data_IF_196939722304
#
_entry.id   IF_196939722304
#
_cell.length_a   1.000
_cell.length_b   1.000
_cell.length_c   1.000
_cell.angle_alpha   90.00
_cell.angle_beta   90.00
_cell.angle_gamma   90.00
#
_symmetry.space_group_name_H-M   'P 1'
#
loop_
_entity.id
_entity.type
_entity.pdbx_description
1 polymer ?
#
# COMPACT_ATOMS: atom_id res chain seq x y z
N UNK A 1 10.20 34.02 -7.69
CA UNK A 1 9.36 32.38 -7.09
C UNK A 1 8.98 31.40 -8.42
N UNK A 2 9.75 30.15 -7.52
CA UNK A 2 8.93 29.19 -8.42
C UNK A 2 7.80 28.79 -8.85
N UNK A 3 7.37 28.92 -9.70
CA UNK A 3 5.29 28.09 -9.91
C UNK A 3 5.35 27.18 -9.17
N UNK A 4 4.24 27.20 -8.19
CA UNK A 4 3.42 26.12 -7.00
C UNK A 4 2.88 25.29 -8.16
N UNK A 5 3.39 24.12 -8.24
CA UNK A 5 2.63 22.88 -9.12
C UNK A 5 1.50 22.44 -8.62
N UNK A 6 1.09 22.15 -9.29
CA UNK A 6 -0.68 21.55 -8.92
C UNK A 6 -1.18 20.08 -8.95
N UNK A 7 -1.60 19.37 -8.07
CA UNK A 7 -1.23 18.06 -8.37
C UNK A 7 -2.76 17.82 -7.92
N UNK A 8 -3.83 17.00 -8.51
CA UNK A 8 -4.64 16.05 -8.21
C UNK A 8 -4.62 14.64 -8.34
N UNK A 9 -4.67 13.87 -7.24
CA UNK A 9 -4.52 12.04 -7.05
C UNK A 9 -5.93 11.63 -7.17
N UNK A 10 -6.43 10.70 -7.45
CA UNK A 10 -7.87 10.19 -7.62
C UNK A 10 -7.56 8.80 -6.97
N UNK A 11 -7.89 8.41 -5.93
CA UNK A 11 -8.01 7.06 -4.80
C UNK A 11 -9.00 6.16 -5.21
N UNK A 12 -8.82 4.73 -5.71
CA UNK A 12 -10.40 4.39 -6.27
C UNK A 12 -9.52 3.29 -6.25
N UNK A 13 -8.89 2.82 -5.55
CA UNK A 13 -9.10 0.83 -5.36
C UNK A 13 -8.66 0.79 -3.89
N UNK A 14 -7.45 0.99 -2.82
CA UNK A 14 -7.40 0.49 -1.20
C UNK A 14 -6.64 1.80 -1.09
N UNK A 15 -6.59 1.67 0.13
CA UNK A 15 -5.53 2.74 1.78
C UNK A 15 -3.74 2.47 1.16
N UNK A 16 -4.00 1.37 0.30
CA UNK A 16 -2.64 0.70 -0.06
C UNK A 16 -1.74 1.63 -1.22
N UNK A 17 -2.82 3.06 -1.95
CA UNK A 17 -2.33 4.06 -3.04
C UNK A 17 -1.60 5.02 -2.18
N UNK A 18 -2.41 5.06 -1.02
CA UNK A 18 -2.53 6.49 0.21
C UNK A 18 -0.24 6.42 0.56
N UNK A 19 0.03 4.66 0.71
CA UNK A 19 1.19 4.28 1.48
C UNK A 19 1.98 4.22 0.69
N UNK A 20 1.71 4.86 -0.95
CA UNK A 20 3.15 4.81 -1.88
C UNK A 20 2.94 6.28 -2.04
N UNK A 21 1.73 7.38 -1.99
CA UNK A 21 1.38 8.89 -2.19
C UNK A 21 2.22 9.49 -1.28
N UNK A 22 1.98 9.21 -0.19
CA UNK A 22 2.68 9.91 1.16
C UNK A 22 3.74 10.51 1.06
N UNK A 23 4.12 9.01 1.04
CA UNK A 23 5.82 8.65 1.25
C UNK A 23 6.68 10.01 -0.12
N UNK A 24 5.74 9.59 -1.76
CA UNK A 24 6.46 10.65 -2.42
C UNK A 24 5.51 11.96 -2.15
N UNK A 25 4.90 12.67 -1.66
CA UNK A 25 4.63 13.49 -1.29
C UNK A 25 5.39 14.37 -0.31
N UNK A 26 5.49 14.01 0.12
CA UNK A 26 7.09 14.20 1.72
C UNK A 26 8.20 14.69 0.47
N UNK A 27 8.37 13.78 0.07
CA UNK A 27 9.82 14.08 -0.95
C UNK A 27 9.27 15.34 -1.45
N UNK A 28 8.10 15.49 -2.65
CA UNK A 28 8.28 16.14 -3.18
C UNK A 28 7.96 17.56 -2.78
N UNK A 29 7.73 17.77 -1.57
CA UNK A 29 7.41 19.55 -1.06
C UNK A 29 8.64 19.74 -0.48
N UNK A 30 9.85 18.90 0.06
CA UNK A 30 10.89 19.06 0.25
C UNK A 30 11.68 19.66 -0.56
N UNK A 31 11.80 19.31 -2.04
CA UNK A 31 12.10 19.69 -3.32
C UNK A 31 11.43 20.67 -4.18
N UNK A 32 9.97 21.07 -3.85
CA UNK A 32 9.71 22.18 -4.57
C UNK A 32 8.03 22.54 -4.04
N UNK A 33 7.55 23.58 -4.30
CA UNK A 33 6.45 24.04 -3.92
C UNK A 33 5.31 23.08 -4.72
N UNK A 34 4.73 22.88 -3.59
CA UNK A 34 3.40 22.07 -4.48
C UNK A 34 2.25 22.05 -3.95
N UNK A 35 0.86 21.80 -4.21
CA UNK A 35 -0.09 22.00 -3.90
C UNK A 35 -1.18 20.73 -4.47
N UNK A 36 -0.94 19.72 -3.06
CA UNK A 36 -1.71 18.66 -3.65
C UNK A 36 -3.28 18.68 -3.08
N UNK A 37 -4.25 17.80 -3.80
CA UNK A 37 -5.73 17.87 -3.86
C UNK A 37 -5.97 16.05 -3.99
N UNK A 38 -6.17 15.46 -3.17
CA UNK A 38 -6.62 14.07 -2.73
C UNK A 38 -8.06 13.90 -2.91
N UNK A 39 -8.51 13.34 -4.44
CA UNK A 39 -9.79 12.88 -4.64
C UNK A 39 -10.18 11.45 -4.12
N UNK A 40 -10.83 11.39 -3.43
CA UNK A 40 -11.21 9.67 -3.46
C UNK A 40 -12.98 9.14 -3.56
N UNK A 41 -13.12 8.22 -4.47
CA UNK A 41 -14.13 7.79 -5.44
C UNK A 41 -14.87 7.02 -4.64
N UNK A 42 -14.16 6.29 -3.43
CA UNK A 42 -15.15 5.61 -3.28
C UNK A 42 -15.27 5.64 -1.75
N UNK A 43 -16.62 5.37 -1.00
CA UNK A 43 -16.69 5.83 0.53
C UNK A 43 -16.51 5.40 1.50
N UNK A 44 -16.11 4.04 1.49
CA UNK A 44 -15.35 3.34 2.39
C UNK A 44 -13.92 3.51 2.67
N UNK A 45 -13.23 3.47 1.33
CA UNK A 45 -11.65 4.13 1.44
C UNK A 45 -11.54 5.09 2.55
N UNK A 46 -13.01 6.41 1.82
CA UNK A 46 -12.18 7.77 2.49
C UNK A 46 -13.03 7.80 4.05
N UNK A 47 -13.53 6.66 4.49
CA UNK A 47 -14.40 6.28 5.92
C UNK A 47 -13.08 5.74 6.52
N UNK A 48 -12.56 4.81 6.05
CA UNK A 48 -11.06 4.32 6.72
C UNK A 48 -9.94 4.84 6.67
N UNK A 49 -9.58 5.69 5.63
CA UNK A 49 -8.50 6.96 5.20
C UNK A 49 -9.50 8.17 6.80
N UNK A 50 -10.15 8.74 7.18
CA UNK A 50 -10.43 8.97 8.34
C UNK A 50 -10.26 8.68 9.88
N UNK A 51 -10.76 7.91 9.53
CA UNK A 51 -10.38 6.77 11.26
C UNK A 51 -9.05 6.89 11.49
N UNK A 52 -7.71 6.49 10.33
CA UNK A 52 -6.60 7.00 10.56
C UNK A 52 -6.14 8.18 11.50
N UNK A 53 -5.73 7.94 12.39
CA UNK A 53 -4.85 8.99 13.23
C UNK A 53 -3.30 9.27 12.52
N UNK A 54 -3.01 8.33 12.38
CA UNK A 54 -1.45 8.37 11.46
C UNK A 54 -2.13 9.06 9.54
N UNK A 55 -2.99 8.94 8.78
CA UNK A 55 -3.27 9.77 7.87
C UNK A 55 -3.87 11.11 8.08
N UNK A 56 -4.85 11.24 8.91
CA UNK A 56 -4.91 12.32 9.51
C UNK A 56 -3.42 13.45 9.51
N UNK A 57 -2.85 12.73 10.75
CA UNK A 57 -1.22 13.69 11.20
C UNK A 57 -0.61 13.46 9.62
N UNK A 58 -0.12 13.10 8.70
CA UNK A 58 0.43 13.10 7.50
C UNK A 58 -0.32 13.87 6.69
N UNK A 59 -1.46 14.31 6.27
CA UNK A 59 -2.38 15.02 5.93
C UNK A 59 -2.00 16.56 6.18
N UNK A 60 -2.44 16.86 7.48
CA UNK A 60 -2.05 17.94 8.51
C UNK A 60 -0.45 18.34 8.00
N UNK A 61 0.33 17.29 8.19
CA UNK A 61 1.91 17.68 8.11
C UNK A 61 2.57 18.41 6.48
N UNK A 62 1.79 17.64 5.64
CA UNK A 62 2.16 17.75 4.06
C UNK A 62 1.09 18.72 3.89
N UNK A 63 0.30 19.41 4.64
CA UNK A 63 -0.83 20.27 3.71
C UNK A 63 -1.52 19.94 2.93
N UNK A 64 -1.80 18.78 2.95
CA UNK A 64 -2.66 17.94 1.45
C UNK A 64 -4.01 18.88 2.16
N UNK A 65 -5.27 18.51 0.71
CA UNK A 65 -6.09 18.81 1.04
C UNK A 65 -7.30 17.63 0.41
N UNK A 66 -7.63 16.91 1.09
CA UNK A 66 -8.46 15.88 0.83
C UNK A 66 -10.11 16.09 0.60
N UNK A 67 -10.67 15.55 -0.16
CA UNK A 67 -12.03 15.26 -1.29
C UNK A 67 -12.67 14.04 -1.21
N UNK A 68 -13.83 13.41 -0.68
CA UNK A 68 -14.46 12.76 -1.04
C UNK A 68 -15.54 13.14 -2.53
N UNK A 69 -15.17 12.58 -3.97
CA UNK A 69 -16.20 12.96 -5.11
C UNK A 69 -16.61 11.54 -5.29
N UNK A 70 -17.96 11.21 -4.29
CA UNK A 70 -18.18 9.28 -4.68
C UNK A 70 -19.17 9.73 -6.20
N UNK A 71 -18.40 8.55 -6.87
CA UNK A 71 -18.52 8.26 -8.26
C UNK A 71 -19.80 7.16 -8.36
N UNK A 72 -21.21 7.40 -8.49
CA UNK A 72 -22.41 6.10 -8.26
C UNK A 72 -21.95 5.13 -9.37
N UNK A 73 -20.58 4.07 -9.13
CA UNK A 73 -20.46 3.10 -10.10
C UNK A 73 -21.21 2.14 -9.79
N UNK A 74 -21.52 1.30 -8.27
CA UNK A 74 -22.50 0.22 -8.08
C UNK A 74 -23.00 1.03 -7.09
N UNK A 75 -24.05 0.29 -6.76
CA UNK A 75 -25.03 0.30 -6.15
C UNK A 75 -25.17 -0.53 -4.83
N UNK A 76 -25.02 -0.03 -3.57
CA UNK A 76 -24.30 -1.10 -2.17
C UNK A 76 -25.48 -2.15 -2.02
N UNK A 77 -25.05 -3.55 -2.40
CA UNK A 77 -25.75 -5.01 -2.97
C UNK A 77 -26.65 -4.52 -1.97
N UNK A 78 -26.78 -3.95 -0.88
CA UNK A 78 -27.92 -3.61 0.54
C UNK A 78 -29.13 -3.80 0.18
N UNK A 79 -29.44 -3.24 -1.01
CA UNK A 79 -30.53 -2.86 -1.86
C UNK A 79 -31.03 -3.76 -2.25
N UNK A 80 -30.26 -5.14 -3.18
CA UNK A 80 -30.93 -6.02 -3.69
C UNK A 80 -31.58 -6.84 -2.62
N UNK A 81 -30.99 -7.28 -1.55
CA UNK A 81 -32.01 -7.92 -0.44
C UNK A 81 -33.56 -7.66 -0.67
N UNK A 82 -34.37 -6.12 -0.81
CA UNK A 82 -35.45 -5.69 -0.60
C UNK A 82 -36.39 -6.02 -1.83
N UNK A 83 -35.97 -5.99 -2.66
CA UNK A 83 -36.89 -7.03 -3.95
C UNK A 83 -37.67 -5.69 -4.77
N UNK A 84 -37.10 -4.43 -4.29
CA UNK A 84 -37.99 -3.17 -4.78
C UNK A 84 -36.87 -2.49 -6.54
N UNK A 85 -36.77 -3.44 -7.43
CA UNK A 85 -36.13 -2.77 -8.80
C UNK A 85 -36.60 -1.30 -9.42
N UNK A 86 -37.99 -1.20 -8.79
CA UNK A 86 -38.16 -0.02 -9.53
C UNK A 86 -38.16 1.32 -9.28
N UNK A 87 -37.89 1.48 -7.63
CA UNK A 87 -37.45 2.39 -7.16
C UNK A 87 -35.99 2.52 -7.49
N UNK A 88 -34.77 1.07 -7.12
CA UNK A 88 -34.03 1.16 -7.47
C UNK A 88 -33.34 2.14 -8.64
N UNK A 89 -34.30 1.93 -9.78
CA UNK A 89 -33.89 2.89 -11.04
C UNK A 89 -33.97 4.15 -10.81
N UNK A 90 -34.85 4.00 -10.70
CA UNK A 90 -35.31 5.90 -10.17
C UNK A 90 -34.35 6.80 -9.07
N UNK A 91 -34.13 6.00 -7.84
CA UNK A 91 -32.84 6.71 -6.89
C UNK A 91 -31.57 6.33 -7.69
N UNK A 92 -31.07 5.64 -8.50
CA UNK A 92 -29.91 5.34 -9.83
C UNK A 92 -30.16 6.68 -10.82
N UNK A 93 -30.88 7.24 -11.30
CA UNK A 93 -30.96 8.10 -11.83
C UNK A 93 -30.76 9.68 -11.13
N UNK A 94 -31.71 9.89 -10.17
CA UNK A 94 -31.47 10.71 -9.32
C UNK A 94 -29.73 10.83 -8.75
N UNK A 95 -29.23 9.97 -7.89
CA UNK A 95 -28.04 9.98 -7.77
C UNK A 95 -26.95 10.62 -9.02
N UNK A 96 -26.97 9.85 -10.33
CA UNK A 96 -26.71 9.86 -11.14
C UNK A 96 -26.70 11.91 -11.73
N UNK A 97 -28.17 12.11 -11.92
CA UNK A 97 -28.14 13.59 -11.85
C UNK A 97 -27.93 14.67 -10.98
N UNK A 98 -27.49 14.03 -10.16
CA UNK A 98 -26.88 14.76 -8.69
C UNK A 98 -25.63 14.84 -8.88
N UNK A 99 -25.01 13.87 -9.36
CA UNK A 99 -23.26 13.84 -9.96
C UNK A 99 -22.84 14.48 -10.95
N UNK A 100 -23.87 14.65 -11.93
CA UNK A 100 -23.85 15.15 -12.93
C UNK A 100 -23.80 16.87 -12.52
N UNK A 101 -24.89 17.40 -12.01
CA UNK A 101 -25.04 18.63 -11.82
C UNK A 101 -23.78 19.72 -10.76
N UNK A 102 -23.60 18.51 -9.78
CA UNK A 102 -22.87 19.08 -8.58
C UNK A 102 -21.82 18.80 -8.54
N UNK A 103 -21.39 17.63 -8.14
CA UNK A 103 -19.73 16.79 -8.51
C UNK A 103 -18.95 16.96 -9.45
N UNK A 104 -19.66 16.67 -10.68
CA UNK A 104 -19.23 16.55 -12.42
C UNK A 104 -18.47 17.81 -12.44
N UNK A 105 -18.95 19.14 -12.35
CA UNK A 105 -18.32 20.04 -12.73
C UNK A 105 -17.60 20.30 -11.43
N UNK A 106 -17.69 20.47 -10.79
CA UNK A 106 -16.77 20.55 -9.49
C UNK A 106 -15.66 19.60 -9.52
N UNK A 107 -15.60 18.79 -9.88
CA UNK A 107 -14.14 17.91 -10.52
C UNK A 107 -13.69 18.53 -11.73
N UNK A 108 -14.07 18.91 -12.77
CA UNK A 108 -13.78 19.14 -13.79
C UNK A 108 -12.91 20.41 -13.94
N UNK A 109 -13.72 21.50 -12.81
CA UNK A 109 -13.09 22.56 -12.28
C UNK A 109 -11.72 22.45 -11.82
N UNK A 110 -11.50 21.50 -11.17
CA UNK A 110 -10.00 21.17 -9.82
C UNK A 110 -9.53 20.23 -11.08
N UNK A 111 -9.69 19.66 -12.55
CA UNK A 111 -8.79 18.59 -12.98
C UNK A 111 -8.25 20.14 -13.99
N UNK A 112 -9.19 21.12 -14.32
CA UNK A 112 -8.60 21.73 -15.33
C UNK A 112 -7.88 23.08 -14.65
N UNK A 113 -7.74 23.17 -13.30
CA UNK A 113 -6.95 24.38 -12.31
C UNK A 113 -5.53 23.49 -12.11
N UNK A 114 -5.23 22.24 -12.60
CA UNK A 114 -4.42 21.49 -11.79
C UNK A 114 -3.08 21.60 -12.93
N UNK A 115 -2.06 21.17 -12.51
CA UNK A 115 -1.26 21.03 -13.93
C UNK A 115 -0.80 19.58 -14.09
N UNK A 116 -0.97 18.51 -13.22
CA UNK A 116 -1.04 17.10 -13.21
C UNK A 116 -1.75 16.38 -12.41
N UNK A 117 -2.21 15.67 -13.12
CA UNK A 117 -3.22 14.18 -12.61
C UNK A 117 -2.97 12.76 -12.67
N UNK A 118 -2.98 12.39 -11.69
CA UNK A 118 -2.12 11.44 -11.30
C UNK A 118 -3.52 10.13 -10.40
N UNK A 119 -3.10 8.92 -10.91
CA UNK A 119 -4.20 7.66 -10.63
C UNK A 119 -3.38 6.29 -10.63
N UNK A 120 -4.01 5.15 -9.97
CA UNK A 120 -3.34 3.72 -10.26
C UNK A 120 -3.39 3.34 -11.44
N UNK A 121 -2.44 2.92 -11.81
CA UNK A 121 -2.17 2.02 -12.96
C UNK A 121 -3.03 1.31 -13.54
N UNK A 122 -3.86 0.29 -12.73
CA UNK A 122 -4.09 -0.33 -13.15
C UNK A 122 -5.64 -0.16 -13.15
N UNK A 123 -5.76 0.68 -13.00
CA UNK A 123 -7.52 1.50 -12.88
C UNK A 123 -7.89 1.46 -14.11
N UNK A 124 -9.15 1.42 -15.00
CA UNK A 124 -9.59 1.42 -16.33
C UNK A 124 -10.82 1.41 -15.82
N UNK A 125 -11.00 1.58 -14.98
CA UNK A 125 -13.05 2.17 -14.42
C UNK A 125 -13.64 3.19 -15.25
N UNK A 126 -14.78 3.82 -14.96
CA UNK A 126 -15.43 4.94 -15.74
C UNK A 126 -15.04 6.08 -15.53
N UNK A 127 -14.40 6.35 -14.43
CA UNK A 127 -13.63 7.48 -13.54
C UNK A 127 -12.18 8.16 -14.69
N UNK A 128 -11.94 7.16 -15.02
CA UNK A 128 -10.55 7.06 -15.62
C UNK A 128 -10.77 7.44 -17.33
N UNK A 129 -11.83 6.98 -17.52
CA UNK A 129 -12.23 7.47 -19.03
C UNK A 129 -12.88 8.83 -19.00
N UNK A 130 -13.22 9.89 -18.24
CA UNK A 130 -13.42 11.07 -17.87
C UNK A 130 -12.39 12.07 -17.88
N UNK A 131 -10.79 11.61 -16.98
CA UNK A 131 -9.89 12.23 -17.49
C UNK A 131 -9.11 11.95 -18.59
N UNK A 132 -9.41 10.82 -19.19
CA UNK A 132 -8.70 10.51 -20.60
C UNK A 132 -9.27 11.42 -21.56
N UNK A 133 -10.19 11.57 -21.70
CA UNK A 133 -11.72 12.69 -22.24
C UNK A 133 -10.83 13.92 -21.92
N UNK A 134 -10.49 14.35 -21.04
CA UNK A 134 -10.26 15.37 -20.49
C UNK A 134 -8.58 16.17 -21.16
N UNK A 135 -7.57 14.63 -20.39
CA UNK A 135 -6.64 15.47 -21.25
C UNK A 135 -6.62 15.40 -22.74
N UNK A 136 -7.14 14.61 -23.66
CA UNK A 136 -7.50 14.98 -24.59
C UNK A 136 -8.04 16.51 -25.42
N UNK A 137 -8.55 17.04 -24.35
CA UNK A 137 -9.18 18.56 -25.02
C UNK A 137 -7.84 19.25 -24.06
N UNK A 138 -7.60 19.09 -23.07
CA UNK A 138 -6.82 20.17 -22.20
C UNK A 138 -5.35 19.84 -22.30
N UNK A 139 -5.05 18.45 -22.87
CA UNK A 139 -3.34 18.33 -22.85
C UNK A 139 -2.61 18.26 -21.60
N UNK A 140 -3.44 17.98 -20.61
CA UNK A 140 -3.01 17.66 -19.03
C UNK A 140 -1.97 16.66 -19.17
N UNK A 141 -1.07 16.85 -18.03
CA UNK A 141 -0.17 15.73 -18.05
C UNK A 141 -0.66 14.86 -16.69
N UNK A 142 -0.68 13.25 -17.39
CA UNK A 142 -1.38 11.96 -16.47
C UNK A 142 0.03 11.10 -16.04
N UNK A 143 -0.03 11.14 -14.81
CA UNK A 143 1.09 10.50 -14.47
C UNK A 143 0.21 9.39 -13.79
N UNK A 144 0.66 7.91 -13.60
CA UNK A 144 0.24 7.29 -12.76
C UNK A 144 1.45 6.10 -12.46
N UNK A 145 0.62 5.54 -11.07
CA UNK A 145 1.82 4.72 -10.01
C UNK A 145 0.98 3.23 -9.72
N UNK A 146 1.96 2.40 -9.07
CA UNK A 146 1.39 1.52 -8.57
C UNK A 146 0.31 1.75 -7.36
N UNK A 147 -0.21 0.62 -6.84
CA UNK A 147 -1.36 0.85 -5.62
C UNK A 147 -0.21 0.35 -4.51
N UNK A 148 0.54 -0.42 -4.58
CA UNK A 148 1.36 -0.86 -3.31
C UNK A 148 2.85 -0.54 -3.76
N UNK A 149 3.50 -1.15 -2.53
CA UNK A 149 5.03 -1.42 -2.44
C UNK A 149 5.17 -2.47 -2.98
N UNK A 150 4.90 -3.39 -4.23
CA UNK A 150 5.33 -4.58 -4.43
C UNK A 150 7.06 -4.42 -5.42
N UNK A 151 7.30 -5.10 -5.32
CA UNK A 151 8.66 -5.50 -6.11
C UNK A 151 8.12 -6.70 -6.75
N UNK A 152 7.49 -6.29 -8.00
CA UNK A 152 6.92 -7.28 -9.01
C UNK A 152 8.27 -7.77 -10.11
N UNK A 153 7.64 -8.82 -9.91
CA UNK A 153 8.51 -9.72 -11.09
C UNK A 153 7.65 -10.05 -12.23
N UNK A 154 7.90 -10.30 -13.53
CA UNK A 154 6.86 -10.67 -14.05
C UNK A 154 5.35 -11.41 -13.84
N UNK A 155 4.48 -11.31 -13.97
CA UNK A 155 3.10 -12.38 -13.64
C UNK A 155 2.73 -12.04 -14.87
N UNK A 156 2.01 -13.31 -15.18
CA UNK A 156 2.20 -14.27 -16.78
C UNK A 156 0.76 -13.45 -17.37
N UNK A 157 -0.14 -13.14 -16.94
CA UNK A 157 -1.24 -12.43 -17.49
C UNK A 157 -2.20 -10.80 -17.21
N UNK A 158 -1.06 -9.91 -17.58
CA UNK A 158 -2.13 -8.93 -17.40
C UNK A 158 -1.46 -8.78 -19.32
N UNK A 159 -3.29 -8.17 -19.77
CA UNK A 159 -3.46 -7.97 -20.95
C UNK A 159 -3.33 -6.18 -21.20
N UNK A 160 -2.93 -5.70 -22.49
CA UNK A 160 -2.50 -4.43 -22.59
C UNK A 160 -3.93 -3.63 -21.76
N UNK A 161 -3.23 -2.30 -21.36
CA UNK A 161 -3.98 -1.74 -20.82
C UNK A 161 -4.81 -0.07 -22.00
N UNK A 162 -6.05 -0.16 -21.09
CA UNK A 162 -6.26 1.00 -22.05
C UNK A 162 -5.96 2.31 -21.68
N UNK A 163 -6.05 3.31 -22.81
CA UNK A 163 -4.95 4.43 -22.55
C UNK A 163 -3.71 4.50 -22.21
N UNK A 164 -3.11 3.69 -21.91
CA UNK A 164 -1.36 3.70 -21.02
C UNK A 164 -0.73 4.32 -21.96
N UNK A 165 -0.80 4.55 -23.17
CA UNK A 165 0.04 5.21 -24.21
C UNK A 165 -0.06 6.81 -24.18
N UNK A 166 -1.13 7.23 -23.49
CA UNK A 166 -1.85 8.51 -22.77
C UNK A 166 -1.08 8.71 -21.75
N UNK A 167 -0.52 8.13 -21.04
CA UNK A 167 -0.07 8.47 -19.40
C UNK A 167 1.55 8.21 -19.33
N UNK A 168 2.10 8.76 -18.43
CA UNK A 168 3.43 8.43 -17.86
C UNK A 168 3.48 7.73 -16.52
N UNK A 169 3.77 6.40 -16.70
CA UNK A 169 4.08 5.65 -15.45
C UNK A 169 5.26 5.71 -14.70
N UNK A 170 5.06 5.97 -13.34
CA UNK A 170 6.02 6.38 -12.34
C UNK A 170 6.51 4.58 -11.89
N UNK A 171 7.76 4.26 -12.11
CA UNK A 171 8.55 3.12 -11.71
C UNK A 171 9.06 3.38 -10.56
N UNK A 172 8.67 2.25 -9.54
CA UNK A 172 10.07 2.12 -8.66
C UNK A 172 11.32 2.33 -8.77
N UNK A 173 11.39 1.17 -9.69
CA UNK A 173 12.82 0.79 -10.30
C UNK A 173 13.01 0.13 -11.72
N UNK A 174 13.81 -0.02 -12.33
CA UNK A 174 13.29 -0.03 -13.37
C UNK A 174 13.18 -1.98 -14.25
N UNK A 175 13.27 -2.87 -13.05
CA UNK A 175 13.29 -4.27 -13.25
C UNK A 175 12.02 -4.89 -14.22
N UNK A 176 10.81 -3.71 -13.79
CA UNK A 176 9.66 -4.12 -13.96
C UNK A 176 9.13 -3.44 -15.64
N UNK A 177 10.39 -2.21 -16.28
CA UNK A 177 10.21 -1.74 -17.31
C UNK A 177 9.60 -2.55 -18.20
N UNK A 178 10.57 -3.75 -18.61
CA UNK A 178 9.62 -4.24 -20.13
C UNK A 178 8.64 -5.48 -20.43
N UNK A 179 8.03 -5.29 -19.16
CA UNK A 179 6.73 -5.88 -18.16
C UNK A 179 5.55 -4.72 -18.88
N UNK A 180 5.57 -3.76 -18.10
CA UNK A 180 5.36 -2.52 -17.91
C UNK A 180 4.73 -2.04 -19.80
N UNK A 181 5.67 -2.19 -20.40
CA UNK A 181 6.08 -2.10 -21.61
C UNK A 181 4.86 -3.10 -22.79
N UNK A 182 5.26 -4.02 -22.10
CA UNK A 182 4.26 -5.12 -22.82
C UNK A 182 2.44 -4.94 -22.31
N UNK A 183 2.55 -4.22 -21.31
CA UNK A 183 1.26 -3.46 -20.99
C UNK A 183 0.40 -2.49 -21.51
N UNK A 184 1.50 -1.70 -22.45
CA UNK A 184 1.50 -0.64 -23.31
C UNK A 184 1.58 0.85 -22.59
N UNK A 185 2.66 0.68 -21.52
CA UNK A 185 3.14 1.87 -20.58
C UNK A 185 4.54 2.52 -21.97
N UNK A 186 4.39 2.94 -22.42
CA UNK A 186 5.44 2.83 -23.20
C UNK A 186 6.55 3.79 -22.78
N UNK A 187 6.10 5.30 -22.10
CA UNK A 187 6.17 6.51 -21.14
C UNK A 187 6.56 6.08 -19.55
N UNK A 188 7.94 5.81 -19.27
CA UNK A 188 7.96 5.28 -17.98
C UNK A 188 9.07 6.67 -17.20
N UNK A 189 9.01 6.59 -16.30
CA UNK A 189 9.64 7.57 -15.51
C UNK A 189 10.20 6.43 -14.08
N UNK A 190 11.42 6.60 -13.77
CA UNK A 190 11.94 5.83 -12.34
C UNK A 190 12.06 6.86 -11.14
N UNK A 191 11.08 6.68 -10.36
CA UNK A 191 11.45 7.54 -9.22
C UNK A 191 11.68 7.14 -7.97
N UNK A 192 12.16 5.52 -7.53
CA UNK A 192 12.57 5.10 -6.68
C UNK A 192 11.33 4.78 -5.47
N UNK A 193 12.23 3.70 -4.66
CA UNK A 193 10.69 3.60 -3.65
C UNK A 193 10.16 4.21 -2.95
N UNK A 194 9.44 5.16 -2.87
CA UNK A 194 8.95 6.47 -2.08
C UNK A 194 8.86 6.18 -0.62
N UNK A 195 8.73 4.85 0.07
CA UNK A 195 8.63 4.91 1.53
C UNK A 195 10.31 4.67 1.73
N UNK A 196 11.04 4.36 0.95
CA UNK A 196 13.05 4.84 1.64
C UNK A 196 12.96 6.28 1.40
N UNK A 197 12.29 7.62 1.30
CA UNK A 197 13.22 8.47 1.01
C UNK A 197 13.45 8.87 2.38
N UNK A 198 13.96 10.19 2.94
CA UNK A 198 14.66 10.30 4.17
C UNK A 198 12.77 11.46 4.76
N UNK A 199 12.58 11.67 3.94
CA UNK A 199 11.52 12.92 4.37
C UNK A 199 10.38 12.35 5.07
N UNK A 200 10.35 10.63 4.42
CA UNK A 200 9.32 9.74 4.89
C UNK A 200 9.58 9.68 5.88
N UNK A 201 10.56 8.73 6.36
CA UNK A 201 11.11 8.21 7.87
C UNK A 201 11.23 9.24 8.75
N UNK A 202 11.23 10.51 8.70
CA UNK A 202 11.09 11.94 9.47
C UNK A 202 9.41 12.22 9.80
N UNK A 203 8.85 11.79 8.95
CA UNK A 203 7.03 12.23 9.58
C UNK A 203 6.95 10.79 10.53
N UNK A 204 7.48 9.71 10.06
CA UNK A 204 7.07 8.32 10.47
C UNK A 204 7.81 8.63 11.95
N UNK A 205 9.29 9.09 12.27
CA UNK A 205 9.59 9.13 13.23
C UNK A 205 8.97 10.11 14.42
N UNK A 206 8.35 11.05 13.92
CA UNK A 206 7.81 12.74 14.45
C UNK A 206 6.89 11.81 15.08
N UNK A 207 5.54 11.28 14.51
CA UNK A 207 4.52 10.51 14.75
C UNK A 207 4.70 9.13 15.65
N UNK A 208 5.57 8.66 15.27
CA UNK A 208 5.82 7.30 16.66
C UNK A 208 6.44 7.79 17.74
N UNK A 209 7.44 8.83 17.69
CA UNK A 209 7.33 9.45 19.05
C UNK A 209 6.64 10.10 20.16
N UNK A 210 5.34 10.45 19.33
CA UNK A 210 4.30 10.71 20.65
C UNK A 210 3.50 9.48 20.48
N UNK A 211 3.97 8.42 20.16
CA UNK A 211 2.99 7.04 20.83
C UNK A 211 3.94 6.58 21.92
N UNK A 212 3.79 6.48 22.89
CA UNK A 212 4.31 6.15 23.97
C UNK A 212 4.45 4.32 23.97
N UNK A 213 5.38 3.98 23.13
CA UNK A 213 5.43 2.59 22.89
C UNK A 213 7.12 2.36 24.41
N UNK A 214 6.37 1.85 25.67
CA UNK A 214 7.62 1.34 26.72
C UNK A 214 8.50 0.69 25.79
N UNK A 215 8.25 -0.20 25.38
CA UNK A 215 9.20 -1.43 24.85
C UNK A 215 9.25 -1.95 23.88
N UNK A 216 10.74 -2.42 23.54
CA UNK A 216 10.60 -3.30 22.26
C UNK A 216 9.91 -4.20 21.61
N UNK A 217 9.05 -4.02 20.44
CA UNK A 217 7.88 -5.21 20.43
C UNK A 217 8.59 -6.03 19.50
N UNK A 218 7.51 -7.29 19.23
CA UNK A 218 7.47 -8.29 17.85
C UNK A 218 7.01 -7.38 16.94
N UNK A 219 6.92 -7.42 16.05
CA UNK A 219 5.49 -7.32 14.77
C UNK A 219 5.38 -8.45 13.62
N UNK A 220 4.53 -8.99 14.01
CA UNK A 220 3.68 -9.75 13.03
C UNK A 220 2.92 -9.29 12.30
N UNK A 221 3.01 -9.12 10.49
CA UNK A 221 2.23 -9.03 9.23
C UNK A 221 1.83 -10.09 8.83
N UNK A 222 0.60 -10.07 9.14
CA UNK A 222 -0.20 -11.42 8.65
C UNK A 222 -0.82 -11.34 7.56
N UNK A 223 -1.02 -11.82 6.71
CA UNK A 223 -1.70 -11.98 5.48
C UNK A 223 -3.28 -12.83 5.72
N UNK A 224 -4.12 -12.55 4.95
CA UNK A 224 -5.56 -13.19 5.12
C UNK A 224 -5.25 -14.34 3.95
N UNK A 225 -6.11 -15.67 4.66
CA UNK A 225 -6.43 -16.72 3.96
C UNK A 225 -7.01 -16.64 2.16
N UNK A 226 -6.24 -17.22 1.43
CA UNK A 226 -6.60 -16.44 0.08
C UNK A 226 -6.25 -18.37 -0.59
N UNK A 227 -7.16 -19.33 -0.85
CA UNK A 227 -6.53 -20.31 -1.71
C UNK A 227 -5.37 -20.34 -2.32
N UNK A 228 -5.13 -19.14 -3.75
CA UNK A 228 -3.88 -19.48 -4.33
C UNK A 228 -2.64 -18.69 -3.58
N UNK A 229 -2.72 -17.98 -2.86
CA UNK A 229 -1.88 -17.70 -2.33
C UNK A 229 -0.85 -18.04 -0.64
N UNK A 230 -2.43 -18.37 0.38
CA UNK A 230 -2.18 -18.70 1.79
C UNK A 230 -3.38 -19.67 2.20
N UNK A 231 -3.16 -20.75 2.06
CA UNK A 231 -4.20 -21.75 2.73
C UNK A 231 -4.18 -21.58 3.87
N UNK A 232 -5.82 -22.01 4.66
CA UNK A 232 -6.19 -22.32 5.86
C UNK A 232 -4.91 -22.79 6.69
N UNK A 233 -3.90 -23.94 6.14
CA UNK A 233 -3.71 -24.57 6.95
C UNK A 233 -2.33 -24.17 7.24
N UNK A 234 -1.70 -23.55 6.10
CA UNK A 234 -0.45 -22.93 6.02
C UNK A 234 -0.46 -21.64 6.68
N UNK A 235 -1.32 -20.99 6.86
CA UNK A 235 -1.42 -19.91 8.04
C UNK A 235 -1.63 -20.21 9.35
N UNK A 236 -2.52 -21.37 9.68
CA UNK A 236 -2.33 -21.61 11.02
C UNK A 236 -0.67 -21.58 11.52
N UNK A 237 -0.47 -22.66 11.04
CA UNK A 237 0.87 -23.32 10.66
C UNK A 237 2.15 -22.12 10.82
N UNK A 238 1.91 -21.13 10.07
CA UNK A 238 2.85 -19.84 10.27
C UNK A 238 2.56 -19.08 11.40
N UNK A 239 1.34 -18.71 11.70
CA UNK A 239 1.04 -18.38 13.02
C UNK A 239 1.02 -18.62 14.18
N UNK A 240 1.13 -19.66 14.09
CA UNK A 240 0.87 -20.28 15.81
C UNK A 240 2.60 -20.92 15.98
N UNK A 241 3.67 -21.47 14.77
CA UNK A 241 4.76 -21.10 15.01
C UNK A 241 5.54 -20.11 15.26
N UNK A 242 5.47 -19.42 14.87
CA UNK A 242 5.93 -17.33 15.10
C UNK A 242 5.99 -17.35 16.03
N UNK A 243 4.49 -17.17 17.00
CA UNK A 243 3.61 -17.06 18.32
C UNK A 243 4.70 -17.87 19.35
N UNK A 244 4.94 -19.45 18.51
CA UNK A 244 5.72 -20.53 19.85
C UNK A 244 7.21 -20.09 19.48
N UNK A 245 7.96 -19.63 19.10
CA UNK A 245 9.58 -19.52 18.66
C UNK A 245 9.75 -17.96 19.35
N UNK A 246 8.39 -16.70 19.36
CA UNK A 246 8.64 -15.95 19.60
C UNK A 246 9.23 -16.14 21.35
N UNK A 247 7.70 -16.95 21.92
CA UNK A 247 7.82 -16.92 23.14
C UNK A 247 8.53 -17.49 23.90
N UNK A 248 9.45 -18.51 22.96
CA UNK A 248 10.62 -19.56 23.37
C UNK A 248 11.78 -18.49 23.88
N UNK A 249 11.63 -17.56 22.45
CA UNK A 249 12.81 -16.61 22.79
C UNK A 249 12.91 -15.63 24.05
N UNK A 250 11.16 -15.14 24.09
CA UNK A 250 11.51 -13.74 24.48
C UNK A 250 10.25 -14.19 25.60
N UNK A 251 10.36 -14.09 26.85
CA UNK A 251 9.56 -14.44 27.98
C UNK A 251 7.95 -13.37 27.79
N UNK A 252 8.69 -12.47 27.57
CA UNK A 252 7.67 -10.93 28.02
C UNK A 252 7.97 -10.13 26.86
N UNK A 253 8.08 -10.25 26.24
CA UNK A 253 7.85 -9.22 24.96
C UNK A 253 6.82 -8.73 24.34
N UNK A 254 6.37 -7.92 24.25
CA UNK A 254 4.75 -7.87 23.38
C UNK A 254 5.10 -8.52 22.16
N UNK A 255 4.11 -9.06 21.53
CA UNK A 255 3.91 -9.80 20.65
C UNK A 255 2.38 -8.57 19.38
N UNK A 256 2.92 -7.89 18.60
CA UNK A 256 1.72 -7.22 17.98
C UNK A 256 1.69 -7.97 16.56
N UNK A 257 0.63 -8.23 16.37
CA UNK A 257 -0.25 -8.81 15.21
C UNK A 257 -0.51 -7.86 14.60
N UNK A 258 -0.29 -7.15 13.23
CA UNK A 258 -1.30 -6.68 12.54
C UNK A 258 -1.96 -7.41 11.20
N UNK A 259 -2.75 -7.43 11.23
CA UNK A 259 -3.71 -8.10 10.39
C UNK A 259 -3.68 -7.43 8.84
N UNK A 260 -4.13 -8.40 7.93
CA UNK A 260 -4.41 -7.86 6.52
C UNK A 260 -5.64 -6.98 6.35
N UNK A 261 -6.22 -6.03 5.59
CA UNK A 261 -7.54 -5.55 5.56
C UNK A 261 -8.42 -6.32 5.39
N UNK A 262 -8.11 -7.63 4.63
CA UNK A 262 -9.36 -8.70 4.54
C UNK A 262 -9.82 -9.69 5.37
N UNK A 263 -8.64 -9.79 6.61
CA UNK A 263 -7.89 -11.08 7.26
C UNK A 263 -9.49 -11.42 8.76
N UNK A 264 -9.92 -12.13 8.73
CA UNK A 264 -10.82 -12.68 10.09
C UNK A 264 -10.13 -12.45 11.40
N UNK A 265 -10.50 -11.19 12.11
CA UNK A 265 -9.76 -11.11 13.07
C UNK A 265 -10.06 -12.73 13.94
N UNK A 266 -11.63 -12.74 14.13
CA UNK A 266 -11.75 -13.76 14.84
C UNK A 266 -10.97 -14.93 15.13
N UNK A 267 -10.00 -15.59 13.93
CA UNK A 267 -9.01 -16.83 13.11
C UNK A 267 -7.68 -16.37 14.14
N UNK A 268 -7.16 -15.23 13.67
CA UNK A 268 -6.51 -14.85 14.85
C UNK A 268 -6.32 -15.23 16.63
N UNK A 269 -8.12 -14.88 16.99
CA UNK A 269 -7.94 -14.27 18.44
C UNK A 269 -7.91 -16.08 18.97
N UNK A 270 -8.74 -17.06 17.89
CA UNK A 270 -8.90 -18.87 17.94
C UNK A 270 -7.34 -18.99 18.12
N UNK A 271 -6.64 -18.82 17.06
CA UNK A 271 -5.13 -19.04 17.46
C UNK A 271 -4.27 -18.31 18.34
N UNK A 272 -4.68 -17.32 19.29
CA UNK A 272 -3.41 -16.73 20.15
C UNK A 272 -3.99 -17.41 21.15
N UNK A 273 -5.40 -17.59 21.29
CA UNK A 273 -6.15 -18.37 22.62
C UNK A 273 -5.17 -20.17 22.83
N UNK A 274 -5.38 -20.93 21.79
CA UNK A 274 -4.97 -22.54 21.15
C UNK A 274 -3.57 -22.77 21.65
N UNK A 275 -2.54 -21.40 21.40
CA UNK A 275 -1.41 -21.42 22.01
C UNK A 275 -1.06 -20.69 23.63
N UNK A 276 -2.36 -20.66 24.11
CA UNK A 276 -2.19 -20.07 25.35
C UNK A 276 -1.19 -19.34 25.59
N UNK A 277 -0.73 -18.29 24.73
CA UNK A 277 0.31 -16.88 24.61
C UNK A 277 -0.18 -15.56 25.34
N UNK A 278 0.21 -15.60 26.24
CA UNK A 278 -0.47 -13.57 26.77
C UNK A 278 0.53 -12.68 25.81
N UNK A 279 0.54 -11.52 26.34
CA UNK A 279 1.10 -10.49 25.76
C UNK A 279 1.04 -10.27 24.46
N UNK A 280 0.32 -10.62 23.46
CA UNK A 280 -0.47 -9.92 22.09
C UNK A 280 -1.51 -9.49 22.24
N UNK A 281 -1.04 -8.26 21.02
CA UNK A 281 -2.39 -7.14 20.77
C UNK A 281 -2.10 -7.10 19.28
N UNK A 282 -3.33 -7.22 19.01
CA UNK A 282 -4.25 -6.47 17.24
C UNK A 282 -4.00 -5.33 17.31
N UNK A 283 -2.94 -4.77 16.08
CA UNK A 283 -2.98 -3.39 15.92
C UNK A 283 -3.24 -3.30 14.57
N UNK A 284 -3.96 -2.16 14.32
CA UNK A 284 -4.73 -1.73 12.82
C UNK A 284 -3.85 -0.62 12.61
N UNK A 285 -2.74 0.19 13.39
CA UNK A 285 -1.36 0.97 13.04
C UNK A 285 -1.31 0.86 11.95
N UNK A 286 -0.02 2.27 10.91
CA UNK A 286 0.40 1.99 9.63
C UNK A 286 1.64 1.32 9.93
N UNK A 287 1.48 0.36 9.45
CA UNK A 287 3.21 -0.39 9.12
C UNK A 287 4.05 -0.27 9.71
N UNK A 288 4.93 1.25 8.82
CA UNK A 288 6.02 1.97 9.33
C UNK A 288 5.99 2.45 10.40
N UNK A 289 4.86 2.72 10.98
CA UNK A 289 4.64 3.25 12.50
C UNK A 289 5.19 2.24 13.56
N UNK A 290 4.23 1.01 13.60
CA UNK A 290 4.39 -0.16 13.70
C UNK A 290 6.17 -0.69 13.93
N UNK A 291 6.65 -0.53 12.73
CA UNK A 291 7.75 -1.09 12.72
C UNK A 291 9.29 -0.13 13.32
N UNK A 292 8.55 1.18 13.43
CA UNK A 292 9.74 1.93 13.97
C UNK A 292 9.70 1.65 15.22
N UNK A 293 8.84 1.23 16.02
CA UNK A 293 8.91 0.61 17.47
C UNK A 293 8.90 -0.90 18.13
N UNK A 294 9.48 -1.59 16.40
CA UNK A 294 10.24 -3.09 16.72
C UNK A 294 11.14 -3.10 16.83
N UNK A 295 11.96 -4.40 17.52
CA UNK A 295 12.99 -5.19 17.50
C UNK A 295 12.97 -5.96 16.26
N UNK A 296 12.06 -6.71 15.56
CA UNK A 296 12.02 -7.33 14.33
C UNK A 296 10.97 -7.68 13.77
N UNK A 297 10.68 -7.92 12.42
CA UNK A 297 9.39 -7.83 11.85
C UNK A 297 9.23 -9.30 11.12
N UNK A 298 8.06 -10.08 11.52
CA UNK A 298 7.80 -11.29 10.95
C UNK A 298 6.51 -10.99 10.12
N UNK A 299 6.52 -11.31 8.21
CA UNK A 299 5.36 -11.16 7.17
C UNK A 299 5.45 -12.41 6.80
N UNK A 300 4.08 -12.52 7.14
CA UNK A 300 3.20 -13.72 5.75
C UNK A 300 3.26 -13.20 4.26
N UNK A 301 4.63 -13.19 3.47
CA UNK A 301 4.57 -12.64 2.31
C UNK A 301 3.41 -11.73 1.64
N UNK A 302 4.08 -10.47 1.58
CA UNK A 302 3.72 -9.19 1.23
C UNK A 302 4.13 -8.10 1.58
N UNK A 303 4.38 -7.10 0.44
CA UNK A 303 4.99 -5.58 0.04
C UNK A 303 5.14 -4.20 1.64
N UNK A 304 4.29 -5.29 2.70
CA UNK A 304 4.68 -4.70 4.02
C UNK A 304 5.98 -4.86 4.50
N UNK A 305 7.08 -5.68 4.18
CA UNK A 305 8.06 -5.78 4.07
C UNK A 305 8.90 -5.04 4.05
N UNK A 306 8.91 -4.43 3.07
CA UNK A 306 8.98 -3.20 2.71
C UNK A 306 9.17 -1.79 3.63
N UNK A 307 8.06 -1.66 4.03
CA UNK A 307 7.93 -0.87 5.19
C UNK A 307 9.05 -1.05 6.29
N UNK A 308 8.88 -1.89 6.95
CA UNK A 308 9.67 -2.28 7.86
C UNK A 308 11.04 -2.06 7.49
N UNK A 309 11.45 -2.46 6.20
CA UNK A 309 13.14 -2.31 6.16
C UNK A 309 13.33 -0.83 5.22
N UNK A 310 12.23 -0.27 5.38
CA UNK A 310 12.67 1.41 5.34
C UNK A 310 12.99 1.94 6.31
N UNK A 311 12.40 1.21 7.40
CA UNK A 311 12.77 2.08 9.12
C UNK A 311 14.04 1.41 9.08
N UNK A 312 14.80 0.33 8.78
CA UNK A 312 15.98 -0.18 8.97
C UNK A 312 15.49 -1.49 10.42
N UNK A 313 14.54 -1.83 10.08
CA UNK A 313 14.27 -2.76 11.25
C UNK A 313 14.31 -4.33 10.55
N UNK A 314 15.14 -5.42 11.21
CA UNK A 314 15.54 -6.55 11.18
C UNK A 314 14.13 -7.18 10.68
N UNK A 315 13.91 -7.35 9.56
CA UNK A 315 12.58 -8.30 8.82
C UNK A 315 12.77 -9.41 8.10
N UNK A 316 12.31 -10.75 8.29
CA UNK A 316 12.09 -11.48 7.32
C UNK A 316 11.05 -12.11 6.86
N UNK A 317 11.00 -12.56 5.88
CA UNK A 317 9.18 -13.20 5.02
C UNK A 317 9.66 -14.41 5.40
N UNK A 318 8.76 -15.02 6.13
CA UNK A 318 7.79 -16.36 6.77
C UNK A 318 7.03 -16.57 6.67
N UNK A 319 7.35 -17.67 4.92
CA UNK A 319 6.35 -18.06 4.05
C UNK A 319 6.30 -19.31 3.75
N UNK A 320 5.12 -20.42 3.93
CA UNK A 320 4.65 -21.39 3.18
C UNK A 320 4.28 -21.35 1.63
N UNK A 321 4.77 -22.03 0.44
CA UNK A 321 4.20 -21.51 -0.64
C UNK A 321 2.86 -22.55 -0.71
N UNK A 322 1.56 -21.75 -1.28
CA UNK A 322 0.18 -22.71 -1.67
C UNK A 322 0.86 -23.68 -2.80
N UNK A 323 0.14 -24.51 -3.42
CA UNK A 323 0.17 -25.18 -4.30
C UNK A 323 -0.05 -24.49 -5.29
N UNK A 324 -1.29 -23.17 -5.51
CA UNK A 324 -1.45 -23.20 -6.51
C UNK A 324 -0.28 -21.44 -6.55
N UNK A 325 0.79 -20.95 -5.79
CA UNK A 325 1.15 -19.53 -5.42
C UNK A 325 2.29 -19.59 -7.09
N UNK A 326 2.59 -20.74 -7.32
CA UNK A 326 3.67 -20.80 -8.18
C UNK A 326 3.42 -20.46 -9.88
N UNK A 327 1.78 -20.94 -9.60
CA UNK A 327 1.46 -20.49 -11.15
C UNK A 327 1.50 -18.90 -11.12
N UNK A 328 1.55 -18.10 -10.78
CA UNK A 328 1.45 -16.63 -10.99
C UNK A 328 3.22 -16.19 -10.57
N UNK A 329 3.63 -16.44 -10.09
CA UNK A 329 5.26 -16.52 -9.09
C UNK A 329 6.02 -17.93 -9.41
N UNK A 330 6.44 -18.36 -10.73
CA UNK A 330 7.22 -19.66 -10.55
C UNK A 330 8.37 -19.76 -10.12
N UNK A 331 8.87 -18.72 -10.18
CA UNK A 331 10.60 -18.89 -9.12
C UNK A 331 10.48 -18.43 -8.03
N UNK A 332 9.11 -18.71 -7.41
CA UNK A 332 8.78 -18.36 -5.78
C UNK A 332 9.00 -17.16 -5.73
N UNK A 333 8.79 -16.79 -4.07
CA UNK A 333 8.62 -15.35 -3.78
C UNK A 333 9.57 -14.27 -4.52
N UNK A 334 8.91 -13.47 -4.40
CA UNK A 334 9.85 -12.02 -5.20
C UNK A 334 10.52 -11.28 -4.39
N UNK A 335 10.52 -11.36 -3.39
CA UNK A 335 11.37 -10.80 -2.18
C UNK A 335 12.15 -11.49 -1.79
N UNK A 336 12.18 -12.68 -1.77
CA UNK A 336 13.56 -13.71 -2.14
C UNK A 336 14.01 -13.84 -3.08
N UNK A 337 13.91 -13.47 -4.28
CA UNK A 337 14.31 -13.41 -5.60
C UNK A 337 15.16 -11.98 -5.20
N UNK A 338 14.99 -11.09 -4.92
CA UNK A 338 16.00 -10.10 -4.68
C UNK A 338 16.68 -9.55 -3.37
N UNK A 339 16.77 -10.72 -2.37
CA UNK A 339 17.72 -11.39 -1.39
C UNK A 339 17.36 -10.62 -0.07
N UNK A 340 16.11 -10.52 -0.51
CA UNK A 340 15.28 -9.99 0.90
C UNK A 340 15.02 -11.53 1.89
N UNK A 341 15.57 -11.37 3.22
CA UNK A 341 15.67 -12.74 4.54
C UNK A 341 14.19 -13.54 4.11
N UNK A 342 14.06 -14.64 4.20
CA UNK A 342 13.26 -15.61 3.69
C UNK A 342 13.48 -16.63 4.11
N UNK A 343 12.60 -17.48 4.82
CA UNK A 343 12.61 -18.85 5.65
C UNK A 343 10.92 -19.14 5.00
N UNK A 344 11.10 -20.75 4.88
CA UNK A 344 9.90 -21.28 4.65
C UNK A 344 9.72 -22.27 6.34
N UNK A 345 10.43 -22.18 7.52
CA UNK A 345 10.34 -23.43 8.50
C UNK A 345 10.68 -22.38 9.95
N UNK A 346 10.08 -23.39 10.75
CA UNK A 346 10.17 -22.75 12.29
C UNK A 346 11.81 -22.66 12.68
N UNK A 347 12.52 -23.51 12.01
CA UNK A 347 13.97 -23.34 12.51
C UNK A 347 14.67 -22.39 11.51
N UNK A 348 14.34 -22.16 10.45
CA UNK A 348 14.93 -20.79 9.38
C UNK A 348 14.14 -19.46 10.48
N UNK A 349 13.13 -19.55 10.87
CA UNK A 349 12.85 -18.64 11.83
C UNK A 349 13.95 -18.31 13.12
N UNK A 350 13.80 -18.97 13.94
CA UNK A 350 14.96 -19.40 15.07
C UNK A 350 16.14 -19.31 14.59
N UNK A 351 16.77 -19.50 13.69
CA UNK A 351 17.89 -18.60 13.09
C UNK A 351 17.91 -17.32 12.80
N UNK A 352 17.25 -16.27 12.26
CA UNK A 352 17.28 -15.60 11.89
C UNK A 352 16.80 -14.90 13.50
N UNK A 353 15.72 -14.86 14.40
CA UNK A 353 15.63 -14.30 15.73
C UNK A 353 17.24 -14.16 16.25
N UNK A 354 17.47 -15.29 16.52
CA UNK A 354 18.79 -15.35 16.55
C UNK A 354 20.21 -14.57 16.65
N UNK A 355 20.02 -14.78 14.79
CA UNK A 355 20.52 -13.17 14.60
C UNK A 355 20.50 -11.97 14.82
N UNK A 356 19.41 -11.90 14.84
CA UNK A 356 19.22 -10.24 15.47
C UNK A 356 19.46 -10.40 16.63
N UNK A 357 19.69 -10.87 18.24
CA UNK A 357 19.77 -11.22 19.29
C UNK A 357 21.34 -11.06 18.71
N UNK A 358 22.25 -11.62 18.58
CA UNK A 358 23.72 -11.89 18.31
C UNK A 358 23.73 -10.21 17.89
N UNK A 359 23.26 -9.94 17.47
CA UNK A 359 23.52 -8.09 16.82
C UNK A 359 24.19 -8.95 15.03
N UNK A 360 24.09 -9.95 14.46
CA UNK A 360 24.70 -10.22 13.06
C UNK A 360 24.04 -10.35 12.23
N UNK A 361 22.64 -9.33 12.51
CA UNK A 361 21.54 -9.69 11.72
C UNK A 361 21.91 -8.56 10.14
N UNK A 362 22.08 -8.25 8.74
CA UNK A 362 22.03 -7.47 8.41
C UNK A 362 21.10 -6.92 7.10
N UNK A 363 21.05 -6.01 7.15
CA UNK A 363 20.09 -5.49 6.16
C UNK A 363 20.57 -5.94 4.84
N UNK A 364 19.17 -6.48 4.09
CA UNK A 364 19.30 -6.91 2.33
C UNK A 364 20.18 -5.75 1.84
N UNK A 365 20.78 -6.13 0.57
CA UNK A 365 21.35 -5.34 -0.10
C UNK A 365 20.62 -4.17 -0.91
N UNK A 366 19.54 -4.81 -1.72
CA UNK A 366 18.69 -4.10 -2.48
C UNK A 366 18.02 -2.78 -1.58
N UNK A 367 18.11 -2.65 0.01
CA UNK A 367 17.27 -1.67 0.73
C UNK A 367 18.48 -0.13 0.30
N UNK A 368 19.57 -0.89 0.22
CA UNK A 368 20.38 0.42 -0.02
C UNK A 368 20.30 0.83 -1.52
N UNK A 369 20.26 0.08 -2.32
CA UNK A 369 19.81 0.66 -3.94
C UNK A 369 18.65 1.08 -3.84
N UNK A 370 17.28 0.56 -3.14
CA UNK A 370 16.29 1.55 -2.88
C UNK A 370 16.31 2.79 -2.31
N UNK A 371 17.05 3.30 -1.20
CA UNK A 371 17.38 4.47 -1.02
C UNK A 371 18.08 5.04 -1.73
N UNK A 372 19.00 4.99 -2.70
CA UNK A 372 19.63 6.12 -3.44
C UNK A 372 19.04 6.38 -4.53
N UNK A 373 17.65 5.62 -4.60
CA UNK A 373 17.17 6.10 -6.07
C UNK A 373 16.10 7.23 -6.28
N UNK A 374 16.19 8.05 -5.33
CA UNK A 374 14.76 8.87 -5.41
C UNK A 374 15.09 9.96 -6.53
N UNK A 375 14.34 10.15 -7.07
CA UNK A 375 14.15 11.05 -8.57
C UNK A 375 12.81 11.59 -8.82
N UNK A 376 12.40 12.64 -8.03
CA UNK A 376 11.67 13.69 -8.86
C UNK A 376 11.03 14.90 -9.52
N UNK A 377 12.53 14.40 -10.62
CA UNK A 377 12.43 15.51 -11.57
C UNK A 377 11.14 15.79 -12.49
N UNK A 378 10.46 14.55 -12.74
CA UNK A 378 9.01 14.82 -13.88
C UNK A 378 7.85 15.66 -13.32
N UNK A 379 7.73 15.99 -11.77
CA UNK A 379 7.26 16.73 -11.63
C UNK A 379 7.13 17.93 -11.47
N UNK A 380 8.63 18.34 -11.84
CA UNK A 380 8.87 19.79 -11.85
C UNK A 380 8.83 20.05 -13.80
N UNK A 381 9.22 19.48 -14.28
CA UNK A 381 9.25 19.44 -15.92
C UNK A 381 7.70 19.39 -16.51
#
# INVERSE_FOLDING_TARGET
MKKTKKIIVFITHSLSEINVLFPLFSALKSTGNIEVSIIFTVKKIHADYIQSSFYQYCENQLGLRTHLYYIPNKFDNNIEKLGLSSIRKVFKRFNYLFWLFKILPKLILRILLSDIVMHEFSNQKNSTRVLYLLHAIFKKKILTYHHGNEISIEKTSYGKRINSEKSTLLLFDSHNSNYMKKMGYDKQFVIGYPIFFPEWSEIVNEYSSKLHYENQTVVIYSRHINERYMDSDKYIELLSSSLRVIRAKYKNIEIIIKPHPREEINVILEIIKSQNISNVTISHEHPAVLAKTAKMAITFWGSVILESLSMNVPTVEYYIEAEKFREDYPNGSNYKAVGIHSVSDEKGLEVFIDSVEKNSYELPLIVNEFKKAQNTKIFFT
#
